data_IF_689459597771
#
_entry.id   IF_689459597771
#
_cell.length_a   1.000
_cell.length_b   1.000
_cell.length_c   1.000
_cell.angle_alpha   90.00
_cell.angle_beta   90.00
_cell.angle_gamma   90.00
#
_symmetry.space_group_name_H-M   'P 1'
#
loop_
_entity.id
_entity.type
_entity.pdbx_description
1 polymer ?
#
# COMPACT_ATOMS: atom_id res chain seq x y z
N UNK A 1 5.94 1.94 -16.69
CA UNK A 1 6.43 1.60 -18.47
C UNK A 1 7.86 1.44 -17.91
N UNK A 2 8.24 0.75 -16.52
CA UNK A 2 9.65 0.92 -16.55
C UNK A 2 10.64 -0.61 -16.39
N UNK A 3 9.60 -1.25 -17.19
CA UNK A 3 9.98 -2.80 -17.69
C UNK A 3 11.87 -2.94 -18.11
N UNK A 4 12.45 -3.47 -17.98
CA UNK A 4 13.76 -3.97 -18.77
C UNK A 4 13.91 -5.32 -19.09
N UNK A 5 14.61 -5.98 -19.85
CA UNK A 5 14.55 -7.38 -20.26
C UNK A 5 15.95 -7.49 -19.17
N UNK A 6 16.71 -6.53 -18.54
CA UNK A 6 17.50 -6.82 -17.60
C UNK A 6 16.82 -7.10 -16.28
N UNK A 7 16.10 -6.70 -16.30
CA UNK A 7 15.13 -7.04 -14.74
C UNK A 7 14.92 -8.51 -14.66
N UNK A 8 15.06 -8.83 -12.81
CA UNK A 8 14.73 -10.25 -13.22
C UNK A 8 13.49 -10.60 -11.94
N UNK A 9 13.00 -11.68 -11.66
CA UNK A 9 12.25 -12.16 -11.10
C UNK A 9 12.21 -11.64 -9.69
N UNK A 10 13.94 -11.57 -8.96
CA UNK A 10 14.06 -10.92 -7.82
C UNK A 10 14.24 -9.82 -7.37
N UNK A 11 14.33 -8.82 -9.16
CA UNK A 11 13.87 -7.16 -9.15
C UNK A 11 12.51 -7.02 -8.63
N UNK A 12 11.46 -7.68 -9.38
CA UNK A 12 10.40 -7.54 -9.13
C UNK A 12 9.71 -7.64 -7.90
N UNK A 13 10.07 -8.99 -7.34
CA UNK A 13 9.93 -9.53 -5.51
C UNK A 13 10.35 -8.11 -4.48
N UNK A 14 11.44 -7.51 -5.02
CA UNK A 14 11.88 -6.48 -3.82
C UNK A 14 11.50 -5.46 -4.31
N UNK A 15 11.15 -5.00 -5.37
CA UNK A 15 9.88 -3.45 -5.79
C UNK A 15 8.54 -3.79 -4.81
N UNK A 16 7.91 -5.11 -5.00
CA UNK A 16 6.78 -5.68 -4.31
C UNK A 16 6.99 -5.44 -3.25
N UNK A 17 7.99 -5.70 -2.28
CA UNK A 17 8.65 -5.41 -0.84
C UNK A 17 8.51 -3.96 -0.63
N UNK A 18 8.91 -3.80 -1.25
CA UNK A 18 9.62 -2.17 -0.92
C UNK A 18 8.51 -1.17 -0.69
N UNK A 19 7.45 -1.70 -1.91
CA UNK A 19 5.80 -0.85 -1.52
C UNK A 19 5.29 -0.93 -0.38
N UNK A 20 5.21 -2.26 0.46
CA UNK A 20 5.23 -2.29 1.78
C UNK A 20 5.88 -1.86 2.86
N UNK A 21 6.96 -1.37 2.30
CA UNK A 21 7.95 -0.66 3.36
C UNK A 21 7.70 1.13 2.98
N UNK A 22 7.67 1.59 2.11
CA UNK A 22 7.78 3.08 1.49
C UNK A 22 6.44 2.72 0.72
N UNK A 23 5.15 3.30 0.78
CA UNK A 23 4.14 3.27 -0.14
C UNK A 23 4.58 4.44 -1.07
N UNK A 24 4.37 4.26 -2.23
CA UNK A 24 4.51 5.65 -2.85
C UNK A 24 3.11 5.89 -3.23
N UNK A 25 3.10 7.39 -2.33
CA UNK A 25 1.67 8.02 -2.95
C UNK A 25 1.67 9.44 -4.41
N UNK A 26 2.81 9.61 -5.28
CA UNK A 26 3.26 10.14 -6.35
C UNK A 26 1.97 9.16 -7.57
N UNK A 27 2.16 8.20 -7.38
CA UNK A 27 1.42 6.93 -8.18
C UNK A 27 0.55 5.92 -7.69
N UNK A 28 -1.01 6.58 -7.14
CA UNK A 28 -1.34 5.73 -6.05
C UNK A 28 -2.40 4.94 -7.18
N UNK A 29 -2.79 3.74 -7.14
CA UNK A 29 -4.17 3.58 -7.33
C UNK A 29 -4.89 3.57 -6.40
N UNK A 30 -4.84 3.66 -5.25
CA UNK A 30 -5.87 4.52 -3.91
C UNK A 30 -5.64 5.67 -3.91
N UNK A 31 -6.44 6.63 -4.39
CA UNK A 31 -6.02 8.39 -4.14
C UNK A 31 -5.95 8.78 -2.89
N UNK A 32 -7.59 7.97 -2.15
CA UNK A 32 -7.77 8.61 -0.81
C UNK A 32 -6.75 7.55 0.24
N UNK A 33 -6.31 6.57 -0.09
CA UNK A 33 -5.11 6.13 0.95
C UNK A 33 -3.80 6.89 0.77
N UNK A 34 -3.66 7.00 -0.58
CA UNK A 34 -2.32 8.36 -0.59
C UNK A 34 -2.71 9.65 -0.41
N UNK A 35 -3.92 10.13 -0.36
CA UNK A 35 -3.93 11.52 0.50
C UNK A 35 -4.06 11.47 1.87
N UNK A 36 -3.89 10.41 2.54
CA UNK A 36 -4.05 10.11 3.81
C UNK A 36 -2.39 10.33 4.02
N UNK A 37 -1.90 9.16 3.85
CA UNK A 37 -0.68 8.91 3.83
C UNK A 37 0.43 10.23 3.44
N UNK A 38 0.05 11.30 2.53
CA UNK A 38 0.44 12.73 2.69
C UNK A 38 0.15 13.70 4.05
N UNK A 39 -1.08 13.25 4.37
CA UNK A 39 -1.14 14.84 4.70
C UNK A 39 -1.34 14.16 5.88
N UNK A 40 -1.64 12.84 6.69
CA UNK A 40 -1.48 12.61 8.15
C UNK A 40 -1.23 11.08 8.28
N UNK A 41 0.14 10.87 8.84
CA UNK A 41 0.87 9.47 8.27
C UNK A 41 0.40 8.54 9.59
N UNK A 42 0.04 8.87 10.67
CA UNK A 42 -0.72 8.40 11.74
C UNK A 42 -1.47 7.85 11.59
N UNK A 43 -3.08 8.49 11.08
CA UNK A 43 -4.24 8.07 10.70
C UNK A 43 -4.19 7.21 9.19
N UNK A 44 -3.02 6.98 8.61
CA UNK A 44 -2.97 6.03 7.78
C UNK A 44 -2.23 4.72 8.24
N UNK A 45 -1.32 4.95 9.05
CA UNK A 45 -1.09 3.51 9.80
C UNK A 45 -2.01 2.85 10.73
N UNK A 46 -3.18 3.71 11.31
CA UNK A 46 -4.11 3.71 11.82
C UNK A 46 -5.06 2.94 10.88
N UNK A 47 -5.55 3.25 10.03
CA UNK A 47 -6.31 2.49 8.69
C UNK A 47 -5.97 1.15 8.97
N UNK A 48 -4.33 1.07 7.94
CA UNK A 48 -3.76 -0.37 7.58
C UNK A 48 -3.89 -1.24 8.68
N UNK A 49 -4.10 -0.45 10.05
CA UNK A 49 -4.07 -1.61 11.10
C UNK A 49 -5.34 -2.16 11.38
N UNK A 50 -6.64 -1.26 10.89
CA UNK A 50 -8.06 -1.91 10.80
C UNK A 50 -8.24 -2.48 10.02
N UNK A 51 -7.99 -2.05 8.68
CA UNK A 51 -8.21 -2.92 7.41
C UNK A 51 -7.30 -4.39 7.68
N UNK A 52 -6.16 -4.54 8.00
CA UNK A 52 -5.94 -5.90 7.89
C UNK A 52 -6.05 -6.37 9.11
N UNK A 53 -6.57 -6.11 9.75
CA UNK A 53 -7.92 -7.04 11.05
C UNK A 53 -9.26 -7.13 10.09
N UNK A 54 -9.05 -7.18 9.19
CA UNK A 54 -10.50 -7.36 8.68
C UNK A 54 -11.72 -6.05 9.60
N UNK A 55 -12.31 -4.53 8.35
CA UNK A 55 -13.25 -3.72 9.12
C UNK A 55 -12.97 -2.58 7.92
N UNK A 56 -13.81 -1.76 8.30
CA UNK A 56 -13.81 -0.61 7.43
C UNK A 56 -13.03 0.29 7.69
N UNK A 57 -12.66 0.73 6.30
CA UNK A 57 -11.87 2.48 5.98
C UNK A 57 -12.73 2.99 5.25
N UNK A 58 -13.54 4.30 5.86
CA UNK A 58 -14.56 4.64 4.80
C UNK A 58 -15.82 3.69 4.92
N UNK A 59 -16.20 3.65 3.50
CA UNK A 59 -17.37 2.52 3.14
C UNK A 59 -17.08 1.44 2.92
N UNK A 60 -15.53 1.14 2.93
CA UNK A 60 -14.55 0.26 2.26
C UNK A 60 -15.22 -0.62 3.16
N UNK A 61 -15.31 -2.12 3.19
CA UNK A 61 -14.64 -3.47 4.52
C UNK A 61 -13.89 -4.07 3.38
N UNK A 62 -12.72 -4.51 4.10
CA UNK A 62 -10.94 -4.35 3.59
C UNK A 62 -11.60 -6.06 4.68
N UNK A 63 -10.93 -7.49 3.74
CA UNK A 63 -11.00 -8.90 4.33
C UNK A 63 -9.73 -8.92 5.06
N UNK A 64 -10.05 -9.88 6.24
CA UNK A 64 -8.71 -9.70 7.07
C UNK A 64 -7.16 -10.68 6.55
N UNK A 65 -6.36 -9.69 6.78
CA UNK A 65 -4.72 -10.42 5.73
C UNK A 65 -3.93 -10.86 7.02
N UNK A 66 -3.91 -10.66 8.12
CA UNK A 66 -3.24 -10.60 9.37
C UNK A 66 -3.01 -12.56 8.84
N UNK A 67 -1.82 -13.02 9.32
CA UNK A 67 -1.21 -14.20 9.24
C UNK A 67 -1.68 -14.55 9.95
#
# INVERSE_FOLDING_TARGET
EDWKPVLTINSIVYGLQFLFLEPNPEDPLNKEAAEVLQSNRKLFEQNVSKAMRGGYVGNTLFEKCLK
#
